data_IF_955086233474
#
_entry.id   IF_955086233474
#
_cell.length_a   1.000
_cell.length_b   1.000
_cell.length_c   1.000
_cell.angle_alpha   90.00
_cell.angle_beta   90.00
_cell.angle_gamma   90.00
#
_symmetry.space_group_name_H-M   'P 1'
#
loop_
_entity.id
_entity.type
_entity.pdbx_description
1 polymer ?
#
# COMPACT_ATOMS: atom_id res chain seq x y z
N UNK A 1 5.38 -8.52 28.04
CA UNK A 1 6.10 -9.33 27.16
C UNK A 1 6.37 -8.50 25.87
N UNK A 2 7.40 -8.07 25.09
CA UNK A 2 7.28 -7.54 23.91
C UNK A 2 7.47 -8.61 22.58
N UNK A 3 6.52 -9.02 21.14
CA UNK A 3 6.57 -9.35 20.79
C UNK A 3 8.12 -9.88 20.48
N UNK A 4 8.60 -11.27 20.30
CA UNK A 4 10.21 -11.44 19.95
C UNK A 4 10.20 -10.96 18.44
N UNK A 5 11.54 -10.10 18.64
CA UNK A 5 11.73 -9.61 17.04
C UNK A 5 12.12 -10.24 16.22
N UNK A 6 12.44 -11.19 16.30
CA UNK A 6 12.35 -12.35 14.90
C UNK A 6 11.13 -12.58 14.02
N UNK A 7 10.39 -12.87 14.34
CA UNK A 7 8.23 -12.49 14.11
C UNK A 7 8.52 -11.31 13.13
N UNK A 8 9.45 -10.33 13.10
CA UNK A 8 9.57 -9.23 12.30
C UNK A 8 9.93 -9.63 10.88
N UNK A 9 10.97 -10.35 11.02
CA UNK A 9 11.62 -11.10 10.13
C UNK A 9 11.23 -11.30 9.08
N UNK A 10 10.47 -12.37 9.16
CA UNK A 10 9.29 -13.00 8.27
C UNK A 10 8.27 -12.37 7.81
N UNK A 11 7.39 -11.04 8.27
CA UNK A 11 6.92 -10.05 8.23
C UNK A 11 6.74 -9.21 6.89
N UNK A 12 8.27 -8.76 7.44
CA UNK A 12 8.84 -7.54 6.40
C UNK A 12 8.86 -7.79 4.85
N UNK A 13 9.39 -8.68 4.51
CA UNK A 13 9.87 -9.65 3.07
C UNK A 13 8.34 -9.62 2.19
N UNK A 14 7.00 -10.19 3.19
CA UNK A 14 6.02 -10.02 2.35
C UNK A 14 5.47 -9.08 1.31
N UNK A 15 5.51 -7.57 2.07
CA UNK A 15 4.68 -6.52 1.33
C UNK A 15 5.77 -6.17 0.07
N UNK A 16 6.83 -6.55 -0.51
CA UNK A 16 7.78 -6.04 -0.94
C UNK A 16 7.97 -7.08 -2.48
N UNK A 17 7.09 -8.78 -2.00
CA UNK A 17 7.03 -9.71 -2.69
C UNK A 17 5.41 -9.55 -2.91
N UNK A 18 4.58 -8.49 -2.31
CA UNK A 18 3.13 -8.74 -3.10
C UNK A 18 3.20 -7.59 -4.14
N UNK A 19 3.86 -6.73 -4.15
CA UNK A 19 3.97 -5.97 -5.07
C UNK A 19 4.58 -5.90 -5.78
N UNK A 20 5.63 -6.52 -6.14
CA UNK A 20 5.85 -7.78 -7.40
C UNK A 20 4.78 -8.16 -8.04
N UNK A 21 4.51 -8.87 -7.17
CA UNK A 21 3.58 -10.08 -7.85
C UNK A 21 2.38 -8.74 -8.07
N UNK A 22 1.95 -7.62 -7.49
CA UNK A 22 0.74 -6.95 -7.96
C UNK A 22 1.34 -6.19 -9.71
N UNK A 23 2.91 -5.90 -9.44
CA UNK A 23 2.82 -5.03 -10.64
C UNK A 23 2.65 -6.25 -11.50
N UNK A 24 3.10 -7.29 -11.68
CA UNK A 24 3.04 -8.54 -12.50
C UNK A 24 1.71 -8.44 -12.71
N UNK A 25 0.97 -9.07 -11.82
CA UNK A 25 -0.51 -9.21 -12.37
C UNK A 25 -1.27 -8.13 -12.78
N UNK A 26 -1.10 -6.43 -12.75
CA UNK A 26 -1.87 -5.51 -13.08
C UNK A 26 -1.45 -5.52 -14.60
N UNK A 27 -0.38 -5.92 -15.16
CA UNK A 27 0.41 -5.55 -16.41
C UNK A 27 -0.91 -7.32 -17.18
N UNK A 28 -1.05 -7.92 -16.97
CA UNK A 28 -2.17 -9.13 -17.62
C UNK A 28 -3.60 -9.01 -16.85
N UNK A 29 -3.15 -8.16 -16.26
CA UNK A 29 -5.14 -7.29 -16.24
C UNK A 29 -5.92 -7.49 -17.03
N UNK A 30 -6.89 -7.41 -17.18
CA UNK A 30 -7.57 -7.55 -18.66
C UNK A 30 -8.47 -6.31 -18.78
N UNK A 31 -8.86 -5.61 -17.35
CA UNK A 31 -9.79 -4.50 -16.96
C UNK A 31 -8.71 -4.42 -15.67
N UNK A 32 -8.38 -3.14 -15.95
CA UNK A 32 -7.54 -2.47 -15.55
C UNK A 32 -8.22 -1.48 -14.39
N UNK A 33 -9.34 -0.83 -14.90
CA UNK A 33 -10.15 -0.10 -14.05
C UNK A 33 -11.13 -1.14 -12.76
N UNK A 34 -11.40 -2.35 -13.54
CA UNK A 34 -11.86 -3.18 -12.69
C UNK A 34 -10.80 -3.69 -11.64
N UNK A 35 -9.49 -3.98 -11.86
CA UNK A 35 -8.50 -4.44 -10.80
C UNK A 35 -8.68 -2.78 -9.45
N UNK A 36 -8.33 -1.60 -9.78
CA UNK A 36 -8.44 -0.96 -9.08
C UNK A 36 -9.64 -0.25 -8.18
N UNK A 37 -10.68 -0.60 -9.03
CA UNK A 37 -12.00 -0.56 -8.39
C UNK A 37 -11.96 -1.46 -6.93
N UNK A 38 -11.95 -2.74 -7.17
CA UNK A 38 -11.42 -3.24 -6.28
C UNK A 38 -10.75 -3.60 -5.15
N UNK A 39 -9.51 -2.74 -5.32
CA UNK A 39 -8.41 -2.49 -4.12
C UNK A 39 -8.71 -1.34 -3.64
N UNK A 40 -9.85 0.01 -4.35
CA UNK A 40 -10.80 0.55 -3.35
C UNK A 40 -11.55 0.54 -2.36
N UNK A 41 -12.57 -0.54 -3.19
CA UNK A 41 -13.84 -1.05 -2.08
C UNK A 41 -12.86 -1.76 -1.12
N UNK A 42 -11.88 -2.79 -1.43
CA UNK A 42 -10.73 -3.77 -0.25
C UNK A 42 -10.70 -2.48 0.93
N UNK A 43 -9.80 -1.55 -0.13
CA UNK A 43 -9.17 -0.37 1.07
C UNK A 43 -10.06 0.32 2.27
N UNK A 44 -11.12 0.32 1.46
CA UNK A 44 -12.69 0.99 2.62
C UNK A 44 -13.22 -0.04 3.33
N UNK A 45 -13.01 -1.29 3.26
CA UNK A 45 -13.83 -2.31 3.79
C UNK A 45 -12.71 -2.58 4.82
N UNK A 46 -11.65 -2.50 4.36
CA UNK A 46 -10.75 -2.64 5.66
C UNK A 46 -10.55 -1.74 6.70
N UNK A 47 -10.40 -0.14 6.29
CA UNK A 47 -10.38 0.73 7.20
C UNK A 47 -11.97 1.07 7.74
N UNK A 48 -13.02 0.94 7.40
CA UNK A 48 -13.84 0.44 8.44
C UNK A 48 -14.15 -0.75 9.36
N UNK A 49 -13.68 -1.91 8.37
CA UNK A 49 -13.60 -3.07 9.84
C UNK A 49 -12.58 -2.99 10.51
N UNK A 50 -11.46 -2.32 10.29
CA UNK A 50 -10.58 -1.83 11.38
C UNK A 50 -10.81 -0.60 12.34
N UNK A 51 -11.55 0.22 12.19
CA UNK A 51 -12.00 0.83 13.45
C UNK A 51 -12.93 0.70 14.00
N UNK A 52 -14.25 -0.27 13.01
CA UNK A 52 -14.73 -1.01 14.06
C UNK A 52 -14.66 -2.15 15.29
N UNK A 53 -13.77 -2.44 14.41
CA UNK A 53 -12.86 -3.45 15.95
C UNK A 53 -11.96 -2.96 16.53
N UNK A 54 -11.38 -2.19 16.51
CA UNK A 54 -10.89 -0.91 17.58
C UNK A 54 -11.60 -0.22 18.39
N UNK A 55 -12.98 0.15 17.87
CA UNK A 55 -13.71 0.91 18.80
C UNK A 55 -13.96 -0.24 19.46
N UNK A 56 -14.89 -1.88 19.43
CA UNK A 56 -15.32 -2.44 19.95
C UNK A 56 -14.05 -3.53 21.26
N UNK A 57 -12.98 -3.44 20.95
CA UNK A 57 -11.54 -3.61 21.25
C UNK A 57 -10.62 -2.99 21.41
N UNK A 58 -10.76 -1.80 22.62
CA UNK A 58 -9.84 -1.08 22.54
C UNK A 58 -8.77 -1.66 23.04
N UNK A 59 -7.95 -1.25 22.23
CA UNK A 59 -6.01 -1.57 23.00
C UNK A 59 -5.47 -0.09 22.80
N UNK A 60 -4.60 -0.01 24.34
CA UNK A 60 -4.39 1.62 24.14
C UNK A 60 -2.53 1.56 23.53
N UNK A 61 -2.05 -0.09 23.40
CA UNK A 61 -0.79 -0.01 23.48
C UNK A 61 -0.69 -0.37 21.50
N UNK A 62 -1.85 -1.42 21.05
CA UNK A 62 -1.38 -1.54 19.32
C UNK A 62 -2.51 -0.60 18.80
N UNK A 63 -2.48 0.57 17.65
CA UNK A 63 -3.38 1.04 16.91
C UNK A 63 -3.28 -0.27 15.49
N UNK A 64 -4.76 -0.61 15.32
CA UNK A 64 -4.68 -1.49 14.14
C UNK A 64 -5.30 -0.33 12.85
N UNK A 65 -3.85 0.35 11.92
CA UNK A 65 -4.02 0.86 11.29
C UNK A 65 -3.26 0.13 9.96
N UNK A 66 -3.02 -1.10 9.96
CA UNK A 66 -2.71 -1.93 8.86
C UNK A 66 -3.92 -1.74 7.41
N UNK A 67 -2.87 -1.23 6.09
CA UNK A 67 -4.16 -1.48 5.09
C UNK A 67 -3.36 -1.73 3.62
N UNK A 68 -2.83 -2.73 3.30
CA UNK A 68 -1.85 -2.98 2.39
C UNK A 68 -3.02 -2.59 1.39
N UNK A 69 -4.06 -2.62 1.10
CA UNK A 69 -5.09 -2.70 -0.07
C UNK A 69 -5.24 -0.77 -0.10
N UNK A 70 -5.11 -0.26 0.45
CA UNK A 70 -4.45 1.21 0.14
C UNK A 70 -3.14 1.78 -0.55
N UNK A 71 -2.52 0.92 0.11
CA UNK A 71 -1.26 0.91 -1.03
C UNK A 71 -0.84 0.42 -2.16
N UNK A 72 -1.57 -0.82 -2.66
CA UNK A 72 -1.91 -1.46 -3.46
C UNK A 72 -2.78 -0.77 -4.70
N UNK A 73 -3.25 0.08 -4.36
CA UNK A 73 -4.43 1.25 -4.88
C UNK A 73 -3.80 2.24 -5.31
N UNK A 74 -2.69 2.67 -4.27
CA UNK A 74 -2.21 3.47 -4.96
C UNK A 74 -1.34 3.50 -6.03
N UNK A 75 -0.69 2.73 -6.21
CA UNK A 75 0.63 2.15 -6.74
C UNK A 75 -0.13 1.55 -8.41
N UNK A 76 -1.75 1.38 -8.08
CA UNK A 76 -2.11 0.77 -9.20
C UNK A 76 -2.35 1.62 -10.28
N UNK A 77 -3.04 3.22 -9.76
CA UNK A 77 -3.58 4.07 -10.50
C UNK A 77 -1.63 4.63 -11.26
N UNK A 78 -1.07 4.85 -10.34
CA UNK A 78 0.38 5.54 -10.89
C UNK A 78 0.62 4.26 -12.43
N UNK A 79 0.40 3.01 -12.24
CA UNK A 79 0.85 2.57 -12.68
C UNK A 79 -0.01 2.70 -14.25
N UNK A 80 -1.11 2.65 -13.61
CA UNK A 80 -2.57 3.08 -14.87
C UNK A 80 -1.91 4.42 -15.66
N UNK A 81 -1.36 5.21 -15.10
CA UNK A 81 -0.64 6.63 -15.19
C UNK A 81 0.51 6.80 -16.41
N UNK A 82 0.93 5.61 -15.72
CA UNK A 82 2.48 5.49 -16.66
C UNK A 82 2.07 4.48 -17.92
N UNK A 83 0.96 3.86 -17.77
CA UNK A 83 0.28 3.46 -19.01
C UNK A 83 -0.24 4.49 -20.16
N UNK A 84 -1.01 5.01 -19.24
CA UNK A 84 -1.34 6.21 -20.74
C UNK A 84 -0.23 6.95 -21.05
N UNK A 85 0.95 7.39 -19.85
CA UNK A 85 2.11 8.06 -20.31
C UNK A 85 2.68 7.74 -21.83
N UNK A 86 2.69 6.37 -21.75
CA UNK A 86 3.37 5.36 -22.94
C UNK A 86 2.49 5.15 -24.04
N UNK A 87 1.34 5.44 -23.74
CA UNK A 87 0.12 5.22 -24.84
C UNK A 87 0.08 7.15 -25.88
N UNK A 88 0.20 7.54 -24.53
CA UNK A 88 0.34 9.01 -25.58
C UNK A 88 1.21 9.44 -26.23
N UNK A 89 2.48 9.35 -25.60
CA UNK A 89 3.71 9.21 -26.34
C UNK A 89 3.95 8.40 -27.75
N UNK A 90 3.46 7.60 -27.41
CA UNK A 90 3.61 6.53 -28.88
C UNK A 90 2.76 6.69 -29.95
N UNK A 91 1.31 7.41 -29.58
CA UNK A 91 0.56 7.73 -30.20
C UNK A 91 0.38 9.10 -30.68
N UNK A 92 1.18 10.10 -30.08
CA UNK A 92 1.18 11.23 -30.06
C UNK A 92 -0.29 12.27 -29.61
N UNK A 93 -0.91 11.35 -29.04
CA UNK A 93 -1.99 11.74 -28.24
C UNK A 93 -2.69 12.45 -26.95
N UNK A 94 -2.91 13.90 -27.23
CA UNK A 94 -2.90 14.98 -25.80
C UNK A 94 -3.62 14.19 -24.90
N UNK A 95 -5.06 13.85 -25.85
CA UNK A 95 -6.16 13.12 -24.55
C UNK A 95 -5.18 12.19 -23.42
N UNK A 96 -4.78 11.32 -24.18
CA UNK A 96 -4.04 10.47 -22.98
C UNK A 96 -2.92 10.53 -22.03
N UNK A 97 -2.22 11.68 -22.53
CA UNK A 97 -1.41 12.44 -21.29
C UNK A 97 -2.27 13.06 -20.50
N UNK A 98 -3.34 13.91 -20.66
CA UNK A 98 -4.09 14.54 -19.87
C UNK A 98 -5.03 13.24 -18.88
N UNK A 99 -5.32 12.39 -19.34
CA UNK A 99 -5.54 11.29 -18.38
C UNK A 99 -4.77 10.88 -17.36
N UNK A 100 -3.01 10.52 -18.32
CA UNK A 100 -2.38 10.25 -17.39
C UNK A 100 -1.55 11.63 -16.32
N UNK A 101 -1.90 12.83 -16.63
CA UNK A 101 -1.77 13.73 -15.50
C UNK A 101 -2.79 13.59 -14.41
N UNK A 102 -4.09 13.31 -14.65
CA UNK A 102 -5.29 12.99 -13.89
C UNK A 102 -5.02 12.27 -12.95
N UNK A 103 -4.91 10.78 -13.26
CA UNK A 103 -4.28 9.84 -12.57
C UNK A 103 -2.78 9.91 -11.65
N UNK A 104 -2.13 11.09 -11.81
CA UNK A 104 -0.92 10.90 -11.62
C UNK A 104 -1.44 12.53 -10.42
N UNK A 105 -1.95 13.10 -10.29
CA UNK A 105 -2.77 14.23 -9.35
C UNK A 105 -3.62 13.64 -8.36
N UNK A 106 -4.59 12.35 -8.71
CA UNK A 106 -5.69 12.02 -7.86
C UNK A 106 -5.40 11.36 -6.42
N UNK A 107 -4.06 10.80 -5.98
CA UNK A 107 -3.84 10.16 -5.16
C UNK A 107 -3.19 11.11 -4.23
N UNK A 108 -2.28 12.24 -5.07
CA UNK A 108 -1.72 13.67 -4.19
C UNK A 108 -2.94 14.40 -3.90
N UNK A 109 -3.99 14.67 -4.45
CA UNK A 109 -5.34 15.82 -4.08
C UNK A 109 -6.04 14.66 -2.62
N UNK A 110 -5.72 13.65 -2.71
CA UNK A 110 -6.20 12.83 -1.46
C UNK A 110 -5.79 13.13 -0.31
N UNK A 111 -4.62 13.80 -0.14
CA UNK A 111 -3.77 14.24 0.60
C UNK A 111 -4.74 15.63 1.59
N UNK A 112 -5.44 16.11 0.55
CA UNK A 112 -5.89 17.56 1.07
C UNK A 112 -6.88 17.45 2.31
N UNK A 113 -7.51 16.19 2.45
CA UNK A 113 -7.86 16.09 4.17
C UNK A 113 -7.22 16.19 5.41
N UNK A 114 -5.84 15.25 5.02
CA UNK A 114 -5.17 15.13 6.06
C UNK A 114 -4.26 16.75 5.70
N UNK A 115 -4.09 17.34 4.91
CA UNK A 115 -3.40 18.59 5.16
C UNK A 115 -3.91 19.80 5.96
N UNK A 116 -5.31 19.74 4.95
CA UNK A 116 -6.73 20.63 6.36
C UNK A 116 -6.35 20.44 7.50
N UNK A 117 -6.26 19.47 7.62
CA UNK A 117 -6.74 18.46 9.55
C UNK A 117 -4.90 19.41 9.96
N UNK A 118 -3.95 19.25 9.72
CA UNK A 118 -2.89 19.38 9.91
C UNK A 118 -3.01 21.42 10.04
N UNK A 119 -3.54 22.38 9.27
CA UNK A 119 -3.50 23.17 9.65
C UNK A 119 -4.14 24.03 10.44
N UNK A 120 -5.75 22.95 10.44
CA UNK A 120 -6.70 23.26 11.53
C UNK A 120 -5.87 23.36 12.93
N UNK A 121 -5.02 22.24 13.35
CA UNK A 121 -4.16 22.04 14.78
C UNK A 121 -3.47 23.13 14.53
N UNK A 122 -2.50 23.43 13.57
CA UNK A 122 -1.60 24.90 14.19
C UNK A 122 -2.30 25.65 14.24
N UNK A 123 -3.25 26.70 13.45
CA UNK A 123 -4.31 27.71 13.72
C UNK A 123 -4.56 27.62 15.19
N UNK A 124 -4.77 26.20 15.73
CA UNK A 124 -5.40 26.37 16.88
C UNK A 124 -7.68 26.33 17.07
N UNK A 125 -7.50 26.18 16.05
CA UNK A 125 -8.77 25.94 15.65
C UNK A 125 -9.27 24.48 15.78
N UNK A 126 -9.82 24.33 16.83
CA UNK A 126 -10.13 22.59 17.32
C UNK A 126 -11.68 22.60 17.53
N UNK A 127 -12.24 22.18 17.18
CA UNK A 127 -13.56 21.59 17.05
C UNK A 127 -13.68 20.42 16.80
N UNK A 128 -13.49 19.46 17.76
CA UNK A 128 -12.86 18.19 17.50
C UNK A 128 -13.94 17.33 16.93
N UNK A 129 -15.11 17.58 16.79
CA UNK A 129 -16.07 17.09 15.78
C UNK A 129 -15.53 17.23 14.37
N UNK A 130 -14.65 18.43 13.86
CA UNK A 130 -14.05 18.51 12.46
C UNK A 130 -12.96 17.79 12.53
N UNK A 131 -12.24 17.95 13.28
CA UNK A 131 -10.56 16.87 13.23
C UNK A 131 -11.22 15.71 12.73
N UNK A 132 -12.09 14.85 13.93
CA UNK A 132 -12.12 13.64 13.78
C UNK A 132 -13.19 13.27 12.54
N UNK A 133 -13.46 14.05 11.77
CA UNK A 133 -14.55 13.58 10.64
C UNK A 133 -13.25 13.60 9.57
N UNK A 134 -12.14 14.87 9.83
CA UNK A 134 -10.98 15.03 8.71
C UNK A 134 -10.40 14.16 8.46
N UNK A 135 -10.11 13.04 9.76
CA UNK A 135 -8.98 12.50 10.06
C UNK A 135 -9.76 10.94 9.40
N UNK A 136 -11.13 10.11 9.70
CA UNK A 136 -11.67 9.37 8.53
C UNK A 136 -11.77 9.59 7.32
N UNK A 137 -12.25 11.00 6.79
CA UNK A 137 -12.16 10.89 5.99
C UNK A 137 -10.65 10.91 5.11
N UNK A 138 -9.58 11.12 5.59
CA UNK A 138 -8.25 10.98 5.28
C UNK A 138 -7.85 9.45 5.45
N UNK A 139 -8.49 8.63 6.45
CA UNK A 139 -8.27 7.15 5.93
C UNK A 139 -9.06 6.57 5.05
N UNK A 140 -10.05 7.12 4.58
CA UNK A 140 -10.79 6.95 3.20
C UNK A 140 -10.09 7.20 2.06
N UNK A 141 -9.49 7.95 1.98
CA UNK A 141 -8.68 8.76 0.75
C UNK A 141 -7.21 8.17 0.45
N UNK A 142 -7.32 6.86 0.07
CA UNK A 142 -5.57 6.45 -0.22
C UNK A 142 -4.47 7.54 -0.49
N UNK A 143 -3.91 7.98 -0.29
CA UNK A 143 -2.81 8.52 -0.85
C UNK A 143 -1.32 8.40 -0.42
N UNK A 144 -0.28 8.49 -0.86
CA UNK A 144 1.02 7.97 -0.93
C UNK A 144 1.90 8.63 -0.20
N UNK A 145 1.51 9.62 1.21
CA UNK A 145 2.11 9.40 2.34
C UNK A 145 1.62 8.34 3.85
N UNK A 146 -0.12 8.70 3.54
CA UNK A 146 -0.16 7.67 4.21
C UNK A 146 -0.71 6.34 4.39
N UNK A 147 -0.12 5.50 3.13
CA UNK A 147 -0.77 4.48 2.67
C UNK A 147 0.80 3.63 3.47
N UNK A 148 0.17 2.33 3.72
CA UNK A 148 1.28 1.51 4.63
C UNK A 148 2.43 1.53 3.15
N UNK A 149 4.01 1.61 4.22
CA UNK A 149 4.71 1.69 4.13
C UNK A 149 5.36 2.58 3.35
N UNK A 150 4.40 3.86 2.88
CA UNK A 150 4.25 5.24 2.64
C UNK A 150 4.88 5.57 1.17
N UNK A 151 5.69 6.54 1.05
CA UNK A 151 5.97 6.83 -0.37
C UNK A 151 7.22 5.70 -1.04
N UNK A 152 7.75 5.94 0.62
CA UNK A 152 8.82 4.71 -0.42
C UNK A 152 8.64 3.09 -1.19
N UNK A 153 7.77 2.67 -0.39
CA UNK A 153 6.87 1.48 -1.10
C UNK A 153 6.18 1.69 -1.84
N UNK A 154 5.72 3.00 -2.34
CA UNK A 154 4.16 3.68 -3.31
C UNK A 154 5.47 3.55 -4.59
N UNK A 155 6.82 4.08 -4.03
CA UNK A 155 7.94 3.96 -5.61
C UNK A 155 8.33 3.00 -5.95
N UNK A 156 8.75 1.98 -4.85
CA UNK A 156 8.99 0.79 -4.96
C UNK A 156 8.11 0.24 -5.91
N UNK A 157 6.88 -0.24 -5.95
CA UNK A 157 5.79 -0.58 -6.47
C UNK A 157 5.98 -0.13 -7.83
N UNK A 158 5.65 1.26 -8.02
CA UNK A 158 5.81 1.66 -9.31
C UNK A 158 7.18 1.45 -10.69
N UNK A 159 8.33 1.49 -10.05
CA UNK A 159 9.45 1.06 -10.36
C UNK A 159 9.43 -0.15 -10.57
N UNK A 160 8.85 -1.54 -10.03
CA UNK A 160 8.88 -2.73 -10.33
C UNK A 160 7.89 -3.14 -11.36
N UNK A 161 6.87 -2.48 -11.91
CA UNK A 161 6.17 -2.10 -12.93
C UNK A 161 6.87 -1.32 -14.05
N UNK A 162 7.47 -0.40 -14.02
CA UNK A 162 7.94 0.43 -14.99
C UNK A 162 9.23 -0.57 -15.32
N UNK A 163 10.15 -1.39 -14.73
CA UNK A 163 10.89 -2.62 -15.20
C UNK A 163 10.27 -3.85 -15.13
N UNK A 164 9.38 -4.02 -15.32
CA UNK A 164 8.92 -5.62 -14.98
C UNK A 164 9.58 -6.43 -16.36
N UNK A 165 9.91 -5.60 -17.33
CA UNK A 165 10.39 -7.05 -18.45
C UNK A 165 12.38 -7.16 -17.88
N UNK A 166 12.53 -6.32 -16.77
CA UNK A 166 13.96 -6.57 -16.74
C UNK A 166 13.80 -6.74 -15.30
N UNK A 167 14.23 -8.24 -14.73
CA UNK A 167 14.26 -8.94 -13.38
C UNK A 167 15.43 -8.37 -12.59
N UNK A 168 16.92 -8.14 -13.47
CA UNK A 168 17.90 -7.33 -12.51
C UNK A 168 17.06 -6.13 -12.48
N UNK A 169 17.01 -5.33 -12.95
CA UNK A 169 16.22 -4.11 -12.26
C UNK A 169 15.31 -4.05 -11.52
N UNK A 170 14.89 -4.82 -11.16
CA UNK A 170 14.04 -5.20 -10.64
C UNK A 170 14.50 -5.43 -9.03
N UNK A 171 15.02 -6.18 -8.63
CA UNK A 171 16.17 -6.62 -8.18
C UNK A 171 17.17 -5.28 -7.39
N UNK A 172 17.48 -4.96 -8.30
CA UNK A 172 18.34 -3.51 -7.98
C UNK A 172 17.06 -2.43 -7.19
N UNK A 173 16.07 -2.64 -7.62
CA UNK A 173 15.01 -1.65 -6.86
C UNK A 173 15.01 -2.14 -5.69
N UNK A 174 14.82 -3.01 -5.24
CA UNK A 174 14.52 -3.90 -4.13
C UNK A 174 15.84 -3.58 -3.33
N UNK A 175 16.65 -3.68 -3.60
CA UNK A 175 18.10 -3.57 -3.01
C UNK A 175 18.15 -2.14 -2.43
N UNK A 176 17.80 -1.21 -3.18
CA UNK A 176 18.14 0.08 -3.21
C UNK A 176 17.18 0.70 -1.87
N UNK A 177 16.13 0.07 -2.60
CA UNK A 177 15.23 0.68 -1.07
C UNK A 177 15.20 -0.48 0.37
N UNK A 178 15.80 -1.68 -0.03
CA UNK A 178 15.98 -2.15 1.31
C UNK A 178 17.22 -1.72 1.95
N UNK A 179 18.48 -1.03 1.01
CA UNK A 179 19.38 -0.18 1.85
C UNK A 179 18.96 1.24 2.05
N UNK A 180 17.87 1.93 1.52
CA UNK A 180 17.41 3.11 2.30
C UNK A 180 16.60 3.13 3.53
N UNK A 181 16.31 1.64 3.86
CA UNK A 181 14.99 1.14 5.21
C UNK A 181 16.12 0.97 6.00
N UNK A 182 17.41 0.64 5.74
CA UNK A 182 18.47 -0.01 6.62
C UNK A 182 18.92 1.75 7.11
N UNK A 183 19.62 2.61 5.91
CA UNK A 183 19.80 3.57 6.77
C UNK A 183 18.77 4.49 7.47
N UNK A 184 17.67 4.84 7.44
CA UNK A 184 16.81 5.76 7.36
C UNK A 184 15.71 5.47 8.40
N UNK A 185 15.45 3.80 8.58
CA UNK A 185 14.77 3.09 10.12
C UNK A 185 15.58 2.49 10.60
N UNK A 186 15.05 2.41 12.02
CA UNK A 186 16.23 1.82 13.55
C UNK A 186 15.33 0.27 13.31
N UNK A 187 15.88 -0.65 13.33
CA UNK A 187 15.42 -2.55 13.47
C UNK A 187 15.40 -2.87 12.39
N UNK A 188 14.83 -4.13 12.35
CA UNK A 188 14.98 -4.93 10.89
C UNK A 188 14.13 -4.42 9.80
N UNK A 189 14.17 -3.91 9.28
CA UNK A 189 13.41 -3.14 8.22
C UNK A 189 14.22 -3.76 7.09
N UNK A 190 15.87 -3.73 7.22
CA UNK A 190 16.52 -4.17 6.18
C UNK A 190 16.58 -5.65 5.39
N UNK A 191 14.98 -6.30 6.49
CA UNK A 191 14.77 -7.44 6.29
C UNK A 191 13.96 -8.09 5.03
N UNK A 192 13.40 -6.42 4.26
CA UNK A 192 12.77 -6.75 3.09
C UNK A 192 13.96 -7.22 1.95
N UNK A 193 15.00 -7.02 2.18
CA UNK A 193 15.68 -8.05 1.06
C UNK A 193 15.38 -9.78 0.87
N UNK A 194 14.83 -9.98 2.01
CA UNK A 194 14.28 -11.68 2.07
C UNK A 194 14.09 -12.13 0.54
N UNK A 195 12.67 -10.66 0.62
CA UNK A 195 11.95 -10.77 -0.64
C UNK A 195 12.66 -10.69 -1.54
N UNK A 196 13.82 -10.96 -2.31
CA UNK A 196 15.22 -10.92 -3.00
C UNK A 196 15.03 -12.76 -3.72
N UNK A 197 14.49 -13.55 -2.71
CA UNK A 197 15.42 -15.15 -2.77
C UNK A 197 14.02 -15.39 -3.74
N UNK A 198 12.52 -15.31 -3.09
CA UNK A 198 11.79 -15.71 -3.99
C UNK A 198 11.32 -14.78 -4.88
N UNK A 199 11.74 -13.50 -5.61
CA UNK A 199 11.62 -12.97 -6.71
C UNK A 199 12.61 -13.35 -7.74
N UNK A 200 13.55 -14.07 -7.42
CA UNK A 200 14.80 -14.99 -8.20
C UNK A 200 14.27 -16.20 -9.06
N UNK A 201 13.55 -16.73 -7.74
CA UNK A 201 13.20 -18.51 -8.07
C UNK A 201 11.72 -17.98 -9.04
N UNK A 202 11.00 -16.34 -9.00
CA UNK A 202 9.90 -16.50 -9.80
C UNK A 202 10.03 -16.95 -11.23
N UNK A 203 9.43 -18.02 -11.39
CA UNK A 203 9.27 -18.21 -13.44
C UNK A 203 8.57 -17.56 -14.49
N UNK A 204 7.42 -16.72 -13.71
CA UNK A 204 6.93 -15.96 -14.74
C UNK A 204 5.66 -17.13 -14.93
N UNK A 205 5.13 -18.01 -14.40
CA UNK A 205 4.25 -18.67 -14.74
C UNK A 205 2.59 -18.61 -14.13
N UNK A 206 1.87 -18.38 -14.17
CA UNK A 206 0.14 -18.13 -13.57
C UNK A 206 -0.17 -19.29 -12.64
N UNK A 207 0.14 -19.55 -11.39
CA UNK A 207 -0.20 -20.01 -10.45
C UNK A 207 -1.57 -20.19 -10.60
N UNK A 208 -2.38 -21.03 -9.73
CA UNK A 208 -3.87 -21.13 -9.16
C UNK A 208 -4.25 -20.02 -8.51
N UNK A 209 -5.52 -19.21 -9.39
CA UNK A 209 -5.61 -18.06 -9.42
C UNK A 209 -6.69 -18.37 -7.56
N UNK A 210 -6.11 -17.94 -6.58
CA UNK A 210 -6.84 -18.15 -5.83
C UNK A 210 -7.21 -16.50 -5.32
N UNK A 211 -8.33 -15.58 -6.49
CA UNK A 211 -8.59 -14.20 -6.31
C UNK A 211 -9.06 -13.79 -5.33
N UNK A 212 -10.02 -13.99 -4.55
CA UNK A 212 -11.31 -13.72 -3.49
C UNK A 212 -10.35 -14.12 -2.39
N UNK A 213 -9.74 -15.25 -1.96
CA UNK A 213 -8.55 -15.92 -1.15
C UNK A 213 -7.86 -14.68 -0.36
N UNK A 214 -7.70 -13.80 -1.40
CA UNK A 214 -5.93 -12.94 -0.84
C UNK A 214 -7.27 -11.63 0.20
N UNK A 215 -8.43 -11.43 -0.76
CA UNK A 215 -9.19 -10.31 0.07
C UNK A 215 -9.76 -10.85 1.11
N UNK A 216 -9.72 -11.76 1.59
CA UNK A 216 -10.47 -12.60 2.72
C UNK A 216 -9.56 -12.67 3.93
N UNK A 217 -8.58 -13.29 3.69
CA UNK A 217 -7.53 -13.78 4.13
C UNK A 217 -6.59 -12.52 4.92
N UNK A 218 -6.40 -11.85 4.49
CA UNK A 218 -5.79 -10.17 5.13
C UNK A 218 -6.25 -9.70 5.63
N UNK A 219 -7.81 -9.19 5.67
CA UNK A 219 -8.67 -8.92 6.79
C UNK A 219 -8.52 -9.82 8.05
N UNK A 220 -8.93 -10.99 7.47
CA UNK A 220 -9.33 -11.86 9.10
C UNK A 220 -7.86 -12.31 9.79
N UNK A 221 -6.77 -12.55 8.82
CA UNK A 221 -5.43 -12.88 9.83
C UNK A 221 -4.57 -11.17 10.29
N UNK A 222 -5.12 -10.17 9.81
CA UNK A 222 -4.71 -9.01 10.87
C UNK A 222 -5.74 -8.70 12.01
N UNK A 223 -6.95 -9.10 11.50
CA UNK A 223 -8.20 -8.75 12.98
C UNK A 223 -7.85 -9.88 13.87
N UNK A 224 -7.56 -10.91 13.72
CA UNK A 224 -6.99 -12.45 14.27
C UNK A 224 -5.93 -12.23 15.25
N UNK A 225 -4.73 -11.76 14.89
CA UNK A 225 -3.36 -11.22 15.32
C UNK A 225 -3.77 -10.21 16.46
N UNK A 226 -4.57 -8.93 15.95
CA UNK A 226 -4.93 -8.15 16.65
C UNK A 226 -5.83 -8.16 18.28
N UNK A 227 -6.47 -9.24 17.93
CA UNK A 227 -7.20 -9.60 18.99
C UNK A 227 -6.74 -10.88 19.63
N UNK A 228 -6.06 -11.94 18.86
CA UNK A 228 -5.12 -12.83 20.20
C UNK A 228 -3.95 -11.73 20.56
N UNK A 229 -3.37 -10.31 20.39
CA UNK A 229 -2.33 -9.80 20.86
C UNK A 229 -3.17 -9.02 22.16
N UNK A 230 -3.96 -8.56 21.98
CA UNK A 230 -5.37 -7.83 22.87
C UNK A 230 -4.89 -8.47 24.27
N UNK A 231 -5.97 -10.03 23.70
CA UNK A 231 -6.30 -11.12 24.56
C UNK A 231 -4.93 -12.06 25.60
N UNK A 232 -3.72 -11.29 24.93
CA UNK A 232 -2.36 -11.48 25.56
C UNK A 232 -1.89 -10.66 26.56
N UNK A 233 -2.02 -9.55 26.51
CA UNK A 233 -1.43 -8.22 26.89
C UNK A 233 -2.66 -7.45 27.97
N UNK A 234 -3.65 -8.39 28.07
CA UNK A 234 -4.64 -8.10 29.29
C UNK A 234 -4.04 -9.27 30.22
#
# INVERSE_FOLDING_TARGET
>A
MGVPHWIDLFGRPVFPLFLFLAADSFYYTHSKKGYIKRLLFASWGMTILTFIVQRLVPNDTIMLANNAFSTFFVVAIYMLSWDYIKAGIRKKNKKDIGKAALFMLLPILFMLPMVLMSYLISSGSTSGGLLQTLAFISMLLPNPVSVEGGLLYVLMGILLYIFRKNRRIQIAVVIVVGAIAYFRFVGVQWTILLALIPMVLYNGQKGKGFKNFFYIFYPTHIIALYLLATLLMK
#
